data_IF_335152130634
#
_entry.id   IF_335152130634
#
_cell.length_a   1.000
_cell.length_b   1.000
_cell.length_c   1.000
_cell.angle_alpha   90.00
_cell.angle_beta   90.00
_cell.angle_gamma   90.00
#
_symmetry.space_group_name_H-M   'P 1'
#
loop_
_entity.id
_entity.type
_entity.pdbx_description
1 polymer ?
#
# COMPACT_ATOMS: atom_id res chain seq x y z
N UNK A 1 2.62 -8.67 -18.27
CA UNK A 1 2.07 -7.67 -18.03
C UNK A 1 2.31 -7.25 -15.88
N UNK A 2 2.63 -6.14 -16.17
CA UNK A 2 2.54 -5.56 -14.80
C UNK A 2 1.16 -5.23 -13.95
N UNK A 3 1.36 -5.77 -12.86
CA UNK A 3 -0.28 -5.13 -11.91
C UNK A 3 0.19 -4.88 -10.50
N UNK A 4 -0.43 -3.48 -10.30
CA UNK A 4 -0.52 -2.30 -9.27
C UNK A 4 -1.30 -2.61 -8.22
N UNK A 5 -1.22 -2.75 -7.42
CA UNK A 5 -2.23 -3.33 -6.21
C UNK A 5 -1.74 -1.91 -5.46
N UNK A 6 -2.84 -1.45 -4.84
CA UNK A 6 -2.96 -0.01 -4.02
C UNK A 6 -3.57 -0.05 -2.65
N UNK A 7 -3.49 0.11 -1.83
CA UNK A 7 -4.11 -0.27 -0.82
C UNK A 7 -4.07 1.23 -0.01
N UNK A 8 -5.27 1.45 0.66
CA UNK A 8 -5.23 2.93 1.67
C UNK A 8 -5.01 2.35 2.89
N UNK A 9 -4.21 3.20 3.62
CA UNK A 9 -4.44 2.62 5.51
C UNK A 9 -4.89 3.88 6.09
N UNK A 10 -5.70 3.36 6.99
CA UNK A 10 -5.87 4.45 8.13
C UNK A 10 -6.04 3.75 9.52
N UNK A 11 -4.88 3.87 10.14
CA UNK A 11 -4.98 3.12 11.73
C UNK A 11 -5.65 1.51 12.02
N UNK A 12 -5.71 1.30 11.07
CA UNK A 12 -5.36 -0.50 10.67
C UNK A 12 -4.42 -1.58 10.59
N UNK A 13 -3.16 -1.10 11.32
CA UNK A 13 -1.70 -2.03 11.20
C UNK A 13 -1.87 -3.46 11.12
N UNK A 14 -2.47 -4.07 12.31
CA UNK A 14 -2.37 -5.25 12.22
C UNK A 14 -3.40 -6.02 10.66
N UNK A 15 -4.22 -5.40 10.80
CA UNK A 15 -5.49 -5.74 9.58
C UNK A 15 -4.29 -5.71 8.53
N UNK A 16 -3.44 -4.51 8.00
CA UNK A 16 -2.77 -4.14 7.36
C UNK A 16 -1.83 -5.31 6.96
N UNK A 17 -0.80 -5.87 8.05
CA UNK A 17 -0.08 -6.76 8.51
C UNK A 17 -0.46 -7.93 7.51
N UNK A 18 -1.54 -8.55 7.99
CA UNK A 18 -2.55 -9.41 7.39
C UNK A 18 -2.82 -9.52 5.75
N UNK A 19 -3.09 -8.07 5.59
CA UNK A 19 -3.08 -8.04 4.00
C UNK A 19 -2.14 -8.12 3.21
N UNK A 20 -0.97 -7.24 3.88
CA UNK A 20 0.36 -7.60 2.66
C UNK A 20 0.88 -9.06 2.79
N UNK A 21 0.65 -9.75 4.25
CA UNK A 21 0.88 -11.32 3.55
C UNK A 21 0.39 -11.91 2.86
N UNK A 22 -0.74 -11.66 2.94
CA UNK A 22 -2.03 -12.40 1.99
C UNK A 22 -1.27 -12.12 0.18
N UNK A 23 -1.62 -10.48 0.13
CA UNK A 23 -1.10 -10.21 -0.96
C UNK A 23 0.54 -10.56 -1.61
N UNK A 24 1.27 -10.44 -0.48
CA UNK A 24 2.92 -11.04 -1.02
C UNK A 24 2.44 -12.51 -1.57
N UNK A 25 1.88 -13.43 -0.73
CA UNK A 25 1.88 -15.09 -1.14
C UNK A 25 1.03 -15.24 -2.73
N UNK A 26 -0.10 -14.36 -3.01
CA UNK A 26 -0.86 -14.33 -3.98
C UNK A 26 0.02 -13.97 -5.46
N UNK A 27 1.07 -13.08 -5.53
CA UNK A 27 1.78 -12.61 -6.25
C UNK A 27 2.95 -13.00 -6.43
N UNK A 28 3.40 -14.11 -5.88
CA UNK A 28 4.38 -14.73 -5.68
C UNK A 28 4.80 -15.23 -7.07
N UNK A 29 5.73 -15.04 -7.44
CA UNK A 29 6.30 -15.13 -8.88
C UNK A 29 5.30 -14.34 -10.11
N UNK A 30 4.44 -13.61 -9.53
CA UNK A 30 4.02 -12.09 -10.61
C UNK A 30 4.66 -11.26 -11.04
N UNK A 31 4.95 -10.39 -11.67
CA UNK A 31 5.19 -9.41 -12.14
C UNK A 31 3.85 -8.02 -11.49
N UNK A 32 4.35 -7.50 -10.42
CA UNK A 32 3.75 -6.48 -9.73
C UNK A 32 4.10 -5.76 -8.60
N UNK A 33 3.67 -4.97 -7.94
CA UNK A 33 4.43 -4.12 -7.08
C UNK A 33 2.92 -3.55 -6.10
N UNK A 34 3.09 -3.25 -5.19
CA UNK A 34 2.06 -3.16 -4.12
C UNK A 34 2.44 -1.72 -3.47
N UNK A 35 1.60 -0.85 -3.61
CA UNK A 35 1.40 0.72 -2.97
C UNK A 35 1.02 0.67 -1.52
N UNK A 36 0.99 1.36 -0.70
CA UNK A 36 0.26 1.70 0.41
C UNK A 36 0.55 3.11 0.60
N UNK A 37 -0.84 3.43 0.54
CA UNK A 37 -0.86 5.11 1.01
C UNK A 37 -1.83 4.93 2.26
N UNK A 38 -0.78 5.46 3.10
CA UNK A 38 -1.03 6.02 4.59
C UNK A 38 -1.81 7.48 5.19
N UNK A 39 -2.92 7.49 5.06
CA UNK A 39 -3.48 8.68 5.25
C UNK A 39 -3.46 9.28 6.67
N UNK A 40 -2.19 9.33 7.21
CA UNK A 40 -1.29 9.86 8.52
C UNK A 40 -2.16 9.07 9.74
N UNK A 41 -1.52 7.64 9.40
CA UNK A 41 -2.17 7.24 10.70
C UNK A 41 -1.42 7.44 12.26
N UNK A 42 -2.13 7.15 12.87
CA UNK A 42 -1.36 7.24 14.36
C UNK A 42 -0.81 6.32 15.27
N UNK A 43 -1.39 5.11 15.07
CA UNK A 43 -0.93 3.70 15.21
C UNK A 43 -0.09 3.49 14.96
N UNK A 44 1.06 4.24 14.43
CA UNK A 44 2.73 3.63 14.11
C UNK A 44 2.59 2.32 12.84
N UNK A 45 1.94 2.55 11.79
CA UNK A 45 1.36 1.33 10.79
C UNK A 45 2.83 1.61 10.01
N UNK A 46 3.46 3.00 9.72
CA UNK A 46 4.21 2.41 8.44
C UNK A 46 5.57 2.42 9.48
N UNK A 47 5.69 2.75 10.22
CA UNK A 47 7.29 2.39 11.07
C UNK A 47 7.41 1.21 11.42
N UNK A 48 5.93 0.05 12.14
CA UNK A 48 5.85 -1.08 12.20
C UNK A 48 5.86 -2.12 10.76
N UNK A 49 5.35 -1.44 9.93
CA UNK A 49 5.54 -2.31 8.45
C UNK A 49 6.44 -2.17 7.60
N UNK A 50 7.19 -1.01 7.37
CA UNK A 50 8.32 -0.76 6.35
C UNK A 50 9.31 -1.50 6.33
N UNK A 51 10.11 -1.78 7.11
CA UNK A 51 11.08 -2.84 7.49
C UNK A 51 10.63 -4.17 7.31
N UNK A 52 9.35 -4.45 7.51
CA UNK A 52 8.59 -6.37 7.45
C UNK A 52 8.22 -6.19 6.16
N UNK A 53 8.54 -5.07 5.14
CA UNK A 53 7.90 -5.31 3.71
C UNK A 53 8.47 -4.54 2.55
N UNK A 54 10.14 -4.53 2.79
CA UNK A 54 10.81 -3.80 2.59
C UNK A 54 10.82 -3.82 0.96
N UNK A 55 9.66 -4.45 -0.24
CA UNK A 55 9.06 -4.54 -1.50
C UNK A 55 7.89 -3.76 -1.76
N UNK A 56 7.18 -3.36 -0.57
CA UNK A 56 6.23 -2.54 -0.48
C UNK A 56 6.92 -0.80 -0.48
N UNK A 57 5.97 -0.07 -1.77
CA UNK A 57 5.90 1.58 -1.62
C UNK A 57 4.89 1.99 -0.49
N UNK A 58 5.44 2.78 0.34
CA UNK A 58 4.57 3.05 1.55
C UNK A 58 4.77 4.92 0.97
N UNK A 59 3.54 5.70 1.06
CA UNK A 59 3.16 6.83 0.70
C UNK A 59 2.75 7.30 1.98
N UNK A 60 3.48 8.50 2.70
CA UNK A 60 2.82 9.08 3.99
C UNK A 60 2.19 10.34 3.61
N UNK A 61 1.02 10.29 3.90
CA UNK A 61 0.04 11.48 3.89
C UNK A 61 0.50 12.54 5.50
N UNK A 62 0.75 13.29 5.24
CA UNK A 62 0.40 14.45 6.07
C UNK A 62 -1.04 14.70 6.85
N UNK A 63 -1.74 14.72 6.16
CA UNK A 63 -3.69 14.14 6.83
C UNK A 63 -4.02 13.61 6.22
N UNK A 64 -5.33 13.03 6.12
CA UNK A 64 -6.02 12.49 5.53
C UNK A 64 -7.27 13.27 4.54
N UNK A 65 -6.81 12.52 3.50
CA UNK A 65 -7.30 12.99 2.15
C UNK A 65 -9.12 12.76 1.66
N UNK A 66 -8.59 11.66 2.70
CA UNK A 66 -9.92 10.61 1.73
C UNK A 66 -9.51 9.12 1.34
N UNK A 67 -10.41 8.88 0.92
CA UNK A 67 -10.30 7.56 -0.02
C UNK A 67 -9.76 7.73 -1.26
N UNK A 68 -11.00 8.18 -2.03
CA UNK A 68 -10.74 8.80 -3.11
C UNK A 68 -9.32 9.23 -3.85
N UNK A 69 -8.84 10.35 -3.04
CA UNK A 69 -7.74 11.21 -3.23
C UNK A 69 -6.49 10.76 -2.78
N UNK A 70 -6.15 9.52 -1.74
CA UNK A 70 -5.15 8.84 -1.84
C UNK A 70 -5.38 7.45 -3.05
N UNK A 71 -6.14 6.82 -2.86
CA UNK A 71 -5.86 6.27 -4.27
C UNK A 71 -5.52 6.78 -5.82
N UNK A 72 -5.78 8.05 -6.04
CA UNK A 72 -5.57 8.93 -6.96
C UNK A 72 -3.94 9.13 -6.94
N UNK A 73 -3.27 9.84 -5.75
CA UNK A 73 -2.41 9.69 -5.89
C UNK A 73 -1.55 8.46 -6.08
N UNK A 74 -1.68 7.37 -5.42
CA UNK A 74 -1.24 5.91 -5.73
C UNK A 74 -1.04 5.62 -7.63
N UNK A 75 -2.75 6.19 -8.09
CA UNK A 75 -2.52 5.65 -9.45
C UNK A 75 -1.40 6.47 -10.06
N UNK A 76 -1.23 7.80 -9.49
CA UNK A 76 0.08 8.48 -10.33
C UNK A 76 0.76 8.43 -10.76
N UNK A 77 1.53 7.54 -10.03
CA UNK A 77 3.23 6.64 -9.67
C UNK A 77 3.02 5.28 -9.47
N UNK A 78 2.06 4.74 -10.04
CA UNK A 78 2.66 3.53 -10.21
C UNK A 78 2.68 2.96 -11.75
N UNK A 79 3.52 2.21 -11.54
CA UNK A 79 4.25 1.65 -12.89
C UNK A 79 3.47 0.31 -13.72
N UNK A 80 2.64 -0.14 -12.88
CA UNK A 80 1.53 -1.01 -13.72
C UNK A 80 0.97 -0.75 -14.77
N UNK A 81 0.76 -2.17 -15.68
CA UNK A 81 -0.30 -1.93 -16.95
C UNK A 81 -2.33 -1.93 -15.97
N UNK A 82 -2.18 -2.43 -15.32
CA UNK A 82 -3.49 -2.88 -14.84
C UNK A 82 -3.54 -2.57 -13.04
N UNK A 83 -4.32 -1.87 -11.95
CA UNK A 83 -4.39 -1.06 -10.85
C UNK A 83 -5.55 -1.89 -10.16
N UNK A 84 -5.50 -2.13 -9.09
CA UNK A 84 -6.24 -3.49 -8.16
C UNK A 84 -6.65 -2.79 -6.87
#
# INVERSE_FOLDING_TARGET
MKLSIIIVNYNVKYFLEQCLCSVRAAIAGMEAEVLVVDNHSADGSVEYLRPRFPEVTFIENKDNPGFAKANNQAIRISSGEYVL
#
